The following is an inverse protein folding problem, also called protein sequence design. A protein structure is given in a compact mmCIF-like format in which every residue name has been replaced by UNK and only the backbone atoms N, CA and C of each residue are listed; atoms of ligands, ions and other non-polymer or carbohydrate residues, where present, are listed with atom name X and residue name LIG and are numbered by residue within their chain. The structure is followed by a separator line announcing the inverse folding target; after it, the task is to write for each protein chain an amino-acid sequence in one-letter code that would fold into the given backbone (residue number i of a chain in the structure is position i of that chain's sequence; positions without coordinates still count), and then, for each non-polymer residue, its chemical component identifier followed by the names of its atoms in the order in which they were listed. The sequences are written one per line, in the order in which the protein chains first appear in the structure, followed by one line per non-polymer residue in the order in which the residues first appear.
data_IF_109657983616
#
_entry.id   IF_109657983616
#
_cell.length_a   1.000
_cell.length_b   1.000
_cell.length_c   1.000
_cell.angle_alpha   90.00
_cell.angle_beta   90.00
_cell.angle_gamma   90.00
#
_symmetry.space_group_name_H-M   'P 1'
#
loop_
_entity.id
_entity.type
_entity.pdbx_description
1 polymer ?
#
# COMPACT_ATOMS: atom_id res chain seq x y z
N UNK A 1 3.95 0.73 11.35
CA UNK A 1 4.76 -0.92 10.69
C UNK A 1 4.44 -1.23 9.15
N UNK A 2 5.91 -1.68 8.64
CA UNK A 2 6.08 -2.62 7.77
C UNK A 2 5.23 -4.02 7.41
N UNK A 3 4.26 -3.77 6.89
CA UNK A 3 3.52 -5.39 5.93
C UNK A 3 3.87 -5.79 4.83
N UNK A 4 4.86 -6.64 5.29
CA UNK A 4 5.48 -7.80 4.14
C UNK A 4 4.49 -8.54 3.74
N UNK A 5 4.52 -8.62 2.38
CA UNK A 5 3.40 -9.51 1.98
C UNK A 5 4.68 -11.26 1.52
N UNK A 6 3.93 -12.09 1.75
CA UNK A 6 4.60 -13.76 1.56
C UNK A 6 4.22 -13.73 -0.01
N UNK A 7 3.02 -13.13 -0.74
CA UNK A 7 2.59 -13.58 -2.28
C UNK A 7 2.22 -12.03 -2.61
N UNK A 8 2.18 -12.13 -4.07
CA UNK A 8 1.53 -11.10 -4.56
C UNK A 8 0.06 -10.73 -4.36
N UNK A 9 -0.20 -11.71 -4.28
CA UNK A 9 -1.92 -11.62 -4.37
C UNK A 9 -2.09 -11.48 -2.65
N UNK A 10 -1.37 -12.27 -1.91
CA UNK A 10 -1.70 -11.59 -0.13
C UNK A 10 -1.60 -10.06 -0.39
N UNK A 11 -0.54 -9.32 -0.89
CA UNK A 11 -0.10 -7.98 -1.23
C UNK A 11 -1.90 -7.27 -1.71
N UNK A 12 -2.23 -7.74 -3.11
CA UNK A 12 -3.25 -6.68 -3.86
C UNK A 12 -4.55 -6.84 -3.02
N UNK A 13 -5.13 -8.57 -2.00
CA UNK A 13 -5.88 -8.65 -1.31
C UNK A 13 -6.11 -7.72 -0.20
N UNK A 14 -4.59 -7.24 0.80
CA UNK A 14 -4.79 -6.36 1.61
C UNK A 14 -4.81 -4.93 1.47
N UNK A 15 -4.09 -4.36 -0.20
CA UNK A 15 -4.73 -3.12 -0.43
C UNK A 15 -6.03 -2.97 -0.76
N UNK A 16 -6.61 -4.04 -1.76
CA UNK A 16 -8.16 -3.56 -2.29
C UNK A 16 -8.58 -3.53 -0.91
N UNK A 17 -8.84 -4.47 0.58
CA UNK A 17 -9.45 -4.10 1.66
C UNK A 17 -9.15 -2.72 2.28
N UNK A 18 -7.94 -2.40 2.04
CA UNK A 18 -7.55 -1.07 2.52
C UNK A 18 -8.43 -0.09 1.52
N UNK A 19 -8.59 0.00 0.45
CA UNK A 19 -9.54 0.47 -0.40
C UNK A 19 -11.08 0.40 -0.08
N UNK A 20 -11.31 -0.61 0.31
CA UNK A 20 -12.64 -0.70 1.00
C UNK A 20 -13.04 0.11 2.34
N UNK A 21 -12.28 -0.38 3.05
CA UNK A 21 -12.04 0.60 4.67
C UNK A 21 -11.51 2.03 4.51
N UNK A 22 -10.91 2.05 3.90
CA UNK A 22 -10.57 3.64 3.53
C UNK A 22 -11.95 4.77 2.74
N UNK A 23 -12.12 3.96 2.04
CA UNK A 23 -14.08 4.29 1.34
C UNK A 23 -14.81 5.30 1.34
N UNK A 24 -14.41 6.02 3.47
CA UNK A 24 -14.69 7.23 3.96
C UNK A 24 -13.73 7.93 4.95
N UNK A 25 -12.80 7.09 4.52
CA UNK A 25 -11.72 8.14 5.33
C UNK A 25 -10.33 8.32 4.55
N UNK A 26 -10.43 8.25 3.28
CA UNK A 26 -9.07 8.75 2.59
C UNK A 26 -8.45 9.72 2.03
N UNK A 27 -8.95 10.72 3.10
CA UNK A 27 -8.02 12.15 3.27
C UNK A 27 -7.16 12.07 3.77
N UNK A 28 -6.83 10.80 4.96
CA UNK A 28 -5.83 11.13 6.17
C UNK A 28 -4.75 9.95 6.50
N UNK A 29 -5.02 8.85 5.35
CA UNK A 29 -4.55 7.91 5.53
C UNK A 29 -3.60 7.88 4.34
N UNK A 30 -2.41 7.83 4.23
CA UNK A 30 -0.87 7.75 3.07
C UNK A 30 -0.30 6.08 2.99
N UNK A 31 -1.29 5.19 1.61
CA UNK A 31 -0.14 3.99 1.54
C UNK A 31 1.72 4.43 0.92
N UNK A 32 2.10 3.96 1.44
CA UNK A 32 4.07 3.86 1.09
C UNK A 32 4.27 2.66 0.29
N UNK A 33 4.63 2.24 -0.55
CA UNK A 33 5.19 1.08 -1.40
C UNK A 33 7.03 1.14 -1.69
N UNK A 34 7.22 0.00 -0.94
CA UNK A 34 8.55 -0.31 -1.33
C UNK A 34 8.62 -0.83 -2.68
N UNK A 35 9.07 -0.86 -3.73
CA UNK A 35 9.53 -1.94 -4.65
C UNK A 35 11.17 -2.15 -4.46
N UNK A 36 10.80 -3.42 -5.55
CA UNK A 36 12.07 -4.59 -5.10
C UNK A 36 13.46 -3.82 -5.44
N UNK A 37 13.19 -3.11 -6.70
CA UNK A 37 14.34 -1.88 -6.93
C UNK A 37 14.92 -0.88 -6.31
N UNK A 38 14.36 -0.94 -4.59
CA UNK A 38 14.67 -0.07 -4.04
C UNK A 38 13.82 1.34 -3.96
N UNK A 39 13.08 1.63 -4.87
CA UNK A 39 11.95 3.20 -5.34
C UNK A 39 10.96 2.96 -4.51
N UNK A 40 10.20 3.59 -4.01
CA UNK A 40 9.04 4.10 -3.12
C UNK A 40 8.08 4.44 -3.89
N UNK A 41 6.85 4.61 -3.57
CA UNK A 41 5.64 4.78 -4.26
C UNK A 41 4.80 4.96 -3.44
N UNK A 42 4.48 6.04 -3.42
CA UNK A 42 3.18 6.85 -2.49
C UNK A 42 2.03 6.76 -3.18
N UNK A 43 0.82 6.23 -2.25
CA UNK A 43 -0.55 6.47 -2.62
C UNK A 43 -1.05 4.86 -3.26
N UNK A 44 -2.32 4.88 -2.54
CA UNK A 44 -2.87 3.31 -2.80
C UNK A 44 -2.96 3.21 -4.14
N UNK A 45 -3.16 4.25 -5.27
CA UNK A 45 -3.46 3.12 -6.63
C UNK A 45 -1.91 2.82 -7.38
N UNK A 46 -1.08 3.66 -6.90
CA UNK A 46 0.40 2.83 -7.20
C UNK A 46 0.73 2.16 -7.02
N UNK A 47 0.82 2.08 -5.23
CA UNK A 47 0.75 0.96 -4.85
C UNK A 47 0.78 -0.35 -5.13
N UNK A 48 -1.18 -0.30 -5.39
CA UNK A 48 -1.84 -1.91 -5.86
C UNK A 48 -1.22 -1.48 -7.04
N UNK A 49 -1.05 -0.95 -8.32
CA UNK A 49 -0.33 -1.14 -9.53
C UNK A 49 1.20 -1.46 -9.70
N UNK A 50 2.12 -1.48 -8.32
CA UNK A 50 3.06 -2.34 -8.45
C UNK A 50 3.41 -3.35 -8.31
N UNK A 51 2.04 -3.31 -6.58
CA UNK A 51 1.96 -5.04 -6.31
C UNK A 51 1.32 -5.90 -7.51
N UNK A 52 -0.05 -5.50 -8.09
CA UNK A 52 -0.48 -6.42 -9.64
C UNK A 52 0.95 -6.68 -10.22
N UNK A 53 2.30 -5.66 -10.89
CA UNK A 53 2.87 -5.86 -11.68
C UNK A 53 4.42 -6.74 -10.77
N UNK A 54 3.99 -7.11 -9.52
CA UNK A 54 4.77 -8.19 -8.78
C UNK A 54 6.57 -7.23 -8.44
N UNK A 55 6.22 -6.17 -8.44
CA UNK A 55 7.05 -5.23 -8.42
C UNK A 55 7.65 -4.57 -7.28
N UNK A 56 6.55 -5.01 -5.75
CA UNK A 56 6.80 -4.43 -4.53
C UNK A 56 7.51 -5.40 -3.80
N UNK A 57 8.33 -4.92 -2.88
CA UNK A 57 8.40 -5.96 -1.71
C UNK A 57 7.89 -5.33 -0.93
N UNK A 58 7.43 -4.44 -0.12
CA UNK A 58 6.69 -4.17 1.46
C UNK A 58 5.65 -2.70 1.08
N UNK A 59 4.82 -2.76 1.81
CA UNK A 59 4.18 -1.47 2.34
C UNK A 59 4.02 -0.96 3.31
N UNK A 60 3.93 0.29 3.77
CA UNK A 60 3.52 1.24 5.15
C UNK A 60 2.52 1.62 4.94
N UNK A 61 1.21 1.82 5.67
CA UNK A 61 0.16 2.12 6.07
C UNK A 61 1.04 3.32 6.94
N UNK A 62 0.69 5.25 6.41
CA UNK A 62 1.01 5.85 7.14
C UNK A 62 -0.26 6.55 7.36
N UNK A 63 -0.72 6.92 8.60
CA UNK A 63 -1.57 7.74 9.35
C UNK A 63 -1.34 8.75 9.13
N UNK A 64 -1.99 10.05 8.50
CA UNK A 64 -1.42 11.38 8.90
C UNK A 64 -2.79 11.64 9.91
N UNK A 65 -2.36 11.23 11.14
CA UNK A 65 -3.14 11.91 12.18
C UNK A 65 -2.46 13.41 12.60
N UNK A 66 -3.63 13.99 11.63
CA UNK A 66 -3.51 15.70 11.93
C UNK A 66 -4.00 15.85 13.25
N UNK A 67 -3.31 16.54 14.18
CA UNK A 67 -3.31 16.99 15.60
C UNK A 67 -3.81 17.93 15.79
#
# INVERSE_FOLDING_TARGET
MNQYFTTTQGAITRLMKLKRELGGALMSTTIVGRRKDGREVSGLQAVLLNARNGQLACFVQASTMEE
#
